data_IF_281585839174
#
_entry.id   IF_281585839174
#
_cell.length_a   1.000
_cell.length_b   1.000
_cell.length_c   1.000
_cell.angle_alpha   90.00
_cell.angle_beta   90.00
_cell.angle_gamma   90.00
#
_symmetry.space_group_name_H-M   'P 1'
#
loop_
_entity.id
_entity.type
_entity.pdbx_description
1 polymer ?
#
# COMPACT_ATOMS: atom_id res chain seq x y z
N UNK A 1 21.81 -9.00 56.49
CA UNK A 1 20.92 -10.59 56.79
C UNK A 1 20.57 -11.50 56.62
N UNK A 2 21.21 -12.43 57.30
CA UNK A 2 21.37 -13.78 56.35
C UNK A 2 19.59 -14.18 57.12
N UNK A 3 19.24 -15.31 56.17
CA UNK A 3 18.18 -16.32 56.57
C UNK A 3 17.78 -16.77 54.88
N UNK A 4 18.62 -17.78 54.98
CA UNK A 4 18.33 -19.43 55.15
C UNK A 4 17.19 -19.92 54.55
N UNK A 5 17.26 -20.68 53.31
CA UNK A 5 16.52 -22.02 53.15
C UNK A 5 17.34 -23.08 53.04
N UNK A 6 17.75 -23.98 54.17
CA UNK A 6 17.89 -25.68 53.99
C UNK A 6 17.42 -27.01 53.52
N UNK A 7 18.11 -27.24 52.80
CA UNK A 7 17.73 -29.21 52.86
C UNK A 7 18.37 -29.70 52.97
N UNK A 8 18.60 -30.38 54.40
CA UNK A 8 18.96 -31.74 54.32
C UNK A 8 18.12 -32.69 54.10
N UNK A 9 18.41 -33.75 53.09
CA UNK A 9 17.78 -35.18 52.98
C UNK A 9 19.32 -35.99 52.87
N UNK A 10 19.77 -36.63 54.20
CA UNK A 10 20.57 -37.74 54.24
C UNK A 10 20.15 -39.05 53.91
N UNK A 11 21.07 -39.48 52.44
CA UNK A 11 20.68 -41.57 52.47
C UNK A 11 22.04 -41.61 52.39
N UNK A 12 22.49 -42.79 53.55
CA UNK A 12 23.35 -43.59 53.65
C UNK A 12 23.84 -44.20 52.58
N UNK A 13 24.85 -44.82 52.01
CA UNK A 13 25.53 -46.08 51.49
C UNK A 13 26.83 -46.03 51.26
N UNK A 14 27.40 -46.64 51.82
CA UNK A 14 28.29 -47.83 51.53
C UNK A 14 29.96 -46.91 51.35
N UNK A 15 30.72 -47.57 52.50
CA UNK A 15 32.00 -47.56 52.60
C UNK A 15 32.50 -48.59 51.84
N UNK A 16 33.11 -48.60 50.45
CA UNK A 16 34.76 -49.81 50.17
C UNK A 16 35.50 -48.94 49.74
N UNK A 17 36.75 -49.35 50.42
CA UNK A 17 37.73 -49.15 50.15
C UNK A 17 38.41 -49.64 48.78
N UNK A 18 38.63 -49.42 47.72
CA UNK A 18 39.40 -49.53 46.63
C UNK A 18 40.39 -49.34 46.13
N UNK A 19 41.44 -49.93 45.94
CA UNK A 19 42.99 -49.59 45.78
C UNK A 19 43.05 -49.19 44.20
N UNK A 20 44.23 -48.61 43.78
CA UNK A 20 44.73 -48.43 42.04
C UNK A 20 43.98 -48.06 41.15
N UNK A 21 44.73 -47.01 40.79
CA UNK A 21 45.55 -46.65 39.42
C UNK A 21 45.39 -45.61 38.98
N UNK A 22 47.08 -45.35 38.85
CA UNK A 22 47.15 -43.95 38.00
C UNK A 22 46.66 -43.86 36.57
N UNK A 23 45.89 -43.05 36.39
CA UNK A 23 46.18 -43.24 34.80
C UNK A 23 46.13 -40.84 34.99
N UNK A 24 46.98 -40.94 34.20
CA UNK A 24 47.12 -39.15 33.73
C UNK A 24 46.15 -39.35 32.52
N UNK A 25 45.20 -38.86 32.89
CA UNK A 25 44.19 -37.72 31.81
C UNK A 25 44.64 -36.74 31.42
N UNK A 26 45.45 -36.71 30.38
CA UNK A 26 45.69 -35.47 29.90
C UNK A 26 44.46 -34.61 29.29
N UNK A 27 43.73 -33.76 29.85
CA UNK A 27 42.74 -32.71 29.95
C UNK A 27 43.01 -31.65 28.53
N UNK A 28 43.21 -32.52 27.29
CA UNK A 28 42.79 -31.10 26.35
C UNK A 28 41.49 -29.80 26.39
N UNK A 29 42.18 -29.04 26.82
CA UNK A 29 41.46 -27.79 27.34
C UNK A 29 41.35 -27.39 25.45
N UNK A 30 40.10 -27.78 24.61
CA UNK A 30 39.25 -27.37 23.86
C UNK A 30 38.95 -25.78 24.44
N UNK A 31 39.16 -24.91 24.08
CA UNK A 31 38.91 -23.55 24.41
C UNK A 31 37.56 -23.21 22.99
N UNK A 32 36.19 -23.68 23.43
CA UNK A 32 35.61 -23.58 22.51
C UNK A 32 34.98 -21.88 22.81
N UNK A 33 36.39 -21.15 21.33
CA UNK A 33 36.04 -19.62 21.47
C UNK A 33 34.38 -19.86 21.14
N UNK A 34 34.01 -19.17 22.20
CA UNK A 34 32.64 -18.61 21.73
C UNK A 34 32.45 -17.69 20.94
N UNK A 35 31.81 -17.95 19.78
CA UNK A 35 31.39 -17.05 18.43
C UNK A 35 30.44 -16.04 19.43
N UNK A 36 31.26 -14.78 19.76
CA UNK A 36 30.20 -13.85 20.09
C UNK A 36 29.14 -13.59 18.62
N UNK A 37 28.32 -13.99 19.02
CA UNK A 37 26.79 -13.65 17.76
C UNK A 37 26.39 -12.22 18.39
N UNK A 38 27.07 -11.24 18.04
CA UNK A 38 26.67 -9.64 17.98
C UNK A 38 25.52 -10.31 16.54
N UNK A 39 24.48 -9.44 17.25
CA UNK A 39 23.33 -9.01 16.11
C UNK A 39 24.02 -8.04 14.93
N UNK A 40 24.56 -8.67 13.60
CA UNK A 40 25.04 -7.93 12.98
C UNK A 40 24.13 -7.87 11.98
N UNK A 41 24.23 -6.38 11.20
CA UNK A 41 23.23 -5.57 10.39
C UNK A 41 22.84 -6.72 8.96
N UNK A 42 21.83 -6.44 8.57
CA UNK A 42 22.21 -6.97 6.76
C UNK A 42 22.09 -5.80 5.71
N UNK A 43 21.88 -4.49 6.24
CA UNK A 43 21.87 -3.42 5.33
C UNK A 43 22.61 -2.12 5.94
N UNK A 44 22.82 -1.76 5.58
CA UNK A 44 23.91 -0.08 6.75
C UNK A 44 23.33 1.15 5.87
N UNK A 45 22.76 2.08 5.62
CA UNK A 45 22.61 3.09 4.90
C UNK A 45 23.20 4.12 5.56
N UNK A 46 24.26 4.85 4.68
CA UNK A 46 25.05 6.06 5.17
C UNK A 46 24.81 7.40 4.34
N UNK A 47 26.20 7.92 4.62
CA UNK A 47 26.55 9.45 3.38
C UNK A 47 24.86 9.91 3.13
N UNK A 48 23.61 9.93 3.37
CA UNK A 48 23.11 10.92 3.00
C UNK A 48 22.52 11.57 5.04
N UNK A 49 21.57 12.92 4.37
CA UNK A 49 20.63 13.31 5.79
C UNK A 49 19.57 12.03 5.92
N UNK A 50 19.71 12.00 7.41
CA UNK A 50 18.49 11.08 7.93
C UNK A 50 17.79 11.23 8.72
N UNK A 51 16.46 11.67 8.31
CA UNK A 51 15.21 11.98 9.18
C UNK A 51 15.10 11.25 10.12
N UNK A 52 14.78 11.51 11.59
CA UNK A 52 13.95 10.09 12.11
C UNK A 52 12.28 10.61 12.54
N UNK A 53 12.01 11.90 12.45
CA UNK A 53 10.93 12.50 13.27
C UNK A 53 10.58 12.45 14.77
N UNK A 54 11.78 11.53 14.90
CA UNK A 54 11.77 11.41 16.88
C UNK A 54 12.67 12.84 17.23
N UNK A 55 12.08 13.55 17.99
CA UNK A 55 12.20 15.23 19.09
C UNK A 55 13.63 14.20 19.54
N UNK A 56 13.91 13.44 20.15
CA UNK A 56 15.15 13.01 20.64
C UNK A 56 16.20 12.72 19.84
N UNK A 57 16.04 12.25 18.84
CA UNK A 57 17.55 12.09 17.83
C UNK A 57 16.60 12.50 16.09
N UNK A 58 16.53 13.28 16.09
CA UNK A 58 16.14 14.05 15.00
C UNK A 58 16.48 14.14 13.68
N UNK A 59 17.80 13.52 13.49
CA UNK A 59 18.98 13.40 12.74
C UNK A 59 19.50 12.36 13.11
N UNK A 60 20.20 11.93 11.75
CA UNK A 60 21.28 10.57 11.90
C UNK A 60 22.00 10.59 10.99
N UNK A 61 23.26 9.74 10.94
CA UNK A 61 24.21 9.60 9.99
C UNK A 61 24.44 8.24 9.08
N UNK A 62 23.39 7.25 10.52
CA UNK A 62 23.40 6.03 9.72
C UNK A 62 22.76 5.22 10.20
N UNK A 63 21.81 3.86 9.75
CA UNK A 63 20.65 3.47 9.87
C UNK A 63 21.15 1.84 9.72
N UNK A 64 20.99 1.07 10.45
CA UNK A 64 21.11 -0.88 10.53
C UNK A 64 20.19 -1.15 10.12
N UNK A 65 19.72 -2.17 9.38
CA UNK A 65 18.62 -3.17 9.61
C UNK A 65 18.88 -4.74 9.14
N UNK A 66 17.72 -5.00 10.17
CA UNK A 66 18.00 -6.46 10.09
C UNK A 66 16.76 -7.19 9.58
N UNK A 67 16.90 -8.37 8.87
CA UNK A 67 15.57 -8.88 8.42
C UNK A 67 14.12 -7.76 8.27
N UNK A 68 14.64 -7.09 7.94
CA UNK A 68 14.05 -5.87 7.67
C UNK A 68 13.24 -4.97 8.46
N UNK A 69 13.86 -4.97 10.22
CA UNK A 69 13.75 -3.89 10.99
C UNK A 69 14.71 -3.30 11.37
N UNK A 70 14.79 -1.97 11.95
CA UNK A 70 15.20 -1.50 11.97
C UNK A 70 16.59 -1.48 13.06
N UNK A 71 17.56 -1.85 13.11
CA UNK A 71 18.38 -2.37 14.72
C UNK A 71 19.02 -1.25 15.58
N UNK A 72 19.50 -0.07 14.23
CA UNK A 72 20.05 1.00 15.07
C UNK A 72 19.82 2.59 14.25
N UNK A 73 19.86 3.29 14.71
CA UNK A 73 19.60 4.77 14.16
C UNK A 73 21.23 5.41 15.26
N UNK A 74 21.34 6.56 14.57
CA UNK A 74 22.45 7.22 14.98
C UNK A 74 23.93 7.72 13.91
N UNK A 75 24.97 8.11 15.21
CA UNK A 75 26.47 7.93 14.41
C UNK A 75 26.87 6.98 13.45
N UNK A 76 27.14 7.42 12.77
CA UNK A 76 28.12 6.31 11.59
C UNK A 76 28.90 4.75 12.66
N UNK A 77 29.55 6.23 13.42
CA UNK A 77 30.34 4.44 14.58
C UNK A 77 29.97 3.87 15.27
N UNK A 78 28.68 4.11 15.80
CA UNK A 78 27.89 3.45 16.55
C UNK A 78 27.13 2.20 15.63
N UNK A 79 26.58 2.76 14.23
CA UNK A 79 26.03 2.00 13.61
C UNK A 79 27.03 0.93 12.85
N UNK A 80 27.98 1.11 12.55
CA UNK A 80 29.26 0.51 11.87
C UNK A 80 29.80 -0.93 13.14
N UNK A 81 29.52 -0.80 14.11
CA UNK A 81 29.68 -1.46 15.01
C UNK A 81 29.22 -2.90 14.63
N UNK A 82 27.73 -3.00 14.21
CA UNK A 82 26.50 -3.88 13.80
C UNK A 82 27.19 -4.24 12.22
N UNK A 83 27.99 -3.94 11.56
CA UNK A 83 28.31 -4.57 10.43
C UNK A 83 29.27 -5.72 10.44
N UNK A 84 29.36 -6.68 9.52
CA UNK A 84 30.33 -7.58 9.03
C UNK A 84 30.37 -7.74 7.61
N UNK A 85 30.85 -8.97 7.34
CA UNK A 85 31.64 -9.29 6.19
C UNK A 85 30.59 -9.41 5.20
N UNK A 86 28.96 -10.00 6.03
CA UNK A 86 27.78 -9.93 4.95
C UNK A 86 27.09 -9.05 5.04
N UNK A 87 27.24 -7.91 5.28
CA UNK A 87 26.69 -6.74 5.75
C UNK A 87 26.45 -5.70 4.48
N UNK A 88 25.54 -4.98 3.33
CA UNK A 88 25.86 -4.55 2.49
C UNK A 88 25.07 -3.13 3.19
N UNK A 89 26.43 -2.27 2.59
CA UNK A 89 26.25 -0.95 2.81
C UNK A 89 25.59 -0.19 1.05
N UNK A 90 24.96 0.96 1.82
CA UNK A 90 23.63 1.48 1.13
C UNK A 90 24.33 2.64 1.27
N UNK A 91 24.75 3.65 -0.51
CA UNK A 91 25.19 4.88 0.03
C UNK A 91 24.17 5.80 -0.39
N UNK A 92 23.81 6.88 -0.24
CA UNK A 92 22.43 7.43 0.02
C UNK A 92 23.25 8.70 -1.30
N UNK A 93 24.45 8.53 -1.32
CA UNK A 93 24.75 9.64 -1.94
C UNK A 93 24.62 11.52 -1.40
N UNK A 94 24.19 11.84 -0.26
CA UNK A 94 24.13 13.09 -0.03
C UNK A 94 22.42 12.85 -0.43
N UNK A 95 21.08 12.21 -0.60
CA UNK A 95 19.85 12.16 -0.74
C UNK A 95 19.50 11.87 0.54
N UNK A 96 18.17 12.81 1.07
CA UNK A 96 17.36 12.25 2.17
C UNK A 96 16.87 10.98 2.16
N UNK A 97 17.23 10.21 3.61
CA UNK A 97 15.31 9.17 4.24
C UNK A 97 15.16 9.67 5.29
N UNK A 98 13.70 9.44 4.98
CA UNK A 98 12.92 9.65 5.97
C UNK A 98 12.10 8.48 6.37
N UNK A 99 11.13 8.73 7.54
CA UNK A 99 10.16 7.40 7.40
C UNK A 99 8.98 7.31 6.22
N UNK A 100 8.88 6.25 6.04
CA UNK A 100 7.58 6.19 5.12
C UNK A 100 6.27 6.79 5.56
N UNK A 101 5.92 7.24 4.42
CA UNK A 101 4.42 7.80 4.64
C UNK A 101 3.45 6.98 5.03
N UNK A 102 2.45 7.17 6.26
CA UNK A 102 1.34 6.37 6.81
C UNK A 102 -0.05 6.73 6.29
N UNK A 103 -1.07 6.74 5.40
CA UNK A 103 -2.21 6.94 5.65
C UNK A 103 -2.92 5.95 6.46
N UNK A 104 -3.82 6.74 7.31
CA UNK A 104 -4.25 6.11 8.34
C UNK A 104 -5.63 6.13 8.32
N UNK A 105 -6.03 6.49 6.85
CA UNK A 105 -7.36 6.18 6.49
C UNK A 105 -7.64 7.07 4.93
N UNK A 106 -7.65 6.08 4.06
CA UNK A 106 -6.83 5.89 2.55
C UNK A 106 -8.53 4.92 2.11
N UNK A 107 -8.89 5.72 1.34
CA UNK A 107 -10.07 4.95 0.74
C UNK A 107 -9.37 4.25 -0.55
N UNK A 108 -8.87 2.68 -0.25
CA UNK A 108 -7.61 2.36 -1.47
C UNK A 108 -8.43 1.54 -2.18
N UNK A 109 -9.73 1.53 -2.05
CA UNK A 109 -10.72 0.61 -3.23
C UNK A 109 -10.98 1.86 -4.53
N UNK A 110 -11.56 3.22 -3.80
CA UNK A 110 -11.61 3.87 -3.96
C UNK A 110 -11.01 4.88 -5.46
N UNK A 111 -9.74 5.05 -4.32
CA UNK A 111 -8.74 5.68 -5.25
C UNK A 111 -8.01 4.62 -6.53
N UNK A 112 -7.86 3.09 -6.51
CA UNK A 112 -7.67 2.62 -7.15
C UNK A 112 -8.78 2.74 -8.52
N UNK A 113 -9.88 2.31 -8.14
CA UNK A 113 -11.15 2.59 -9.06
C UNK A 113 -11.29 4.17 -9.98
N UNK A 114 -10.71 5.22 -9.17
CA UNK A 114 -10.54 6.63 -9.82
C UNK A 114 -9.61 6.32 -10.91
N UNK A 115 -8.74 6.35 -10.30
CA UNK A 115 -6.62 6.01 -11.60
C UNK A 115 -6.99 5.00 -12.37
N UNK A 116 -8.14 4.28 -12.43
CA UNK A 116 -8.41 3.44 -13.54
C UNK A 116 -9.47 4.16 -14.63
N UNK A 117 -10.25 5.42 -13.93
CA UNK A 117 -11.36 6.00 -14.17
C UNK A 117 -10.73 6.32 -15.72
N UNK A 118 -11.92 6.97 -16.32
CA UNK A 118 -11.73 8.38 -17.34
C UNK A 118 -11.44 9.43 -16.34
N UNK A 119 -10.29 10.37 -16.60
CA UNK A 119 -10.28 11.74 -15.53
C UNK A 119 -11.05 12.35 -16.64
N UNK A 120 -11.92 12.97 -16.03
CA UNK A 120 -12.90 14.23 -16.28
C UNK A 120 -12.84 14.94 -15.61
N UNK A 121 -11.84 15.45 -14.93
CA UNK A 121 -11.59 17.05 -14.17
C UNK A 121 -11.22 17.84 -15.07
N UNK A 122 -11.52 19.19 -14.86
CA UNK A 122 -11.47 20.62 -15.31
C UNK A 122 -9.66 20.75 -15.52
N UNK A 123 -9.59 21.57 -16.04
CA UNK A 123 -7.93 22.59 -15.90
C UNK A 123 -7.49 22.77 -14.79
N UNK A 124 -6.76 22.41 -13.71
CA UNK A 124 -4.99 21.97 -14.54
C UNK A 124 -5.13 20.70 -13.80
N UNK A 125 -5.81 19.44 -13.26
CA UNK A 125 -5.82 18.44 -12.79
C UNK A 125 -6.48 17.56 -14.13
N UNK A 126 -7.48 17.83 -15.08
CA UNK A 126 -7.74 17.34 -16.56
C UNK A 126 -7.62 18.12 -17.72
N UNK A 127 -8.43 17.57 -18.84
CA UNK A 127 -8.56 18.40 -19.90
C UNK A 127 -9.88 19.11 -20.04
N UNK A 128 -11.17 18.56 -19.31
CA UNK A 128 -12.34 18.72 -19.72
C UNK A 128 -13.06 20.14 -19.17
N UNK A 129 -13.24 20.96 -19.92
CA UNK A 129 -13.12 22.37 -20.11
C UNK A 129 -15.44 22.50 -20.48
N UNK A 130 -15.30 21.56 -21.54
CA UNK A 130 -16.87 21.59 -22.57
C UNK A 130 -17.51 20.35 -22.53
N UNK A 131 -18.59 19.87 -22.36
CA UNK A 131 -19.16 18.86 -22.87
C UNK A 131 -18.50 17.75 -24.00
N UNK A 132 -17.81 18.79 -25.28
CA UNK A 132 -17.31 18.22 -26.18
C UNK A 132 -15.68 17.33 -26.10
N UNK A 133 -15.26 17.90 -25.35
CA UNK A 133 -13.95 17.85 -24.43
C UNK A 133 -14.02 16.66 -23.35
N UNK A 134 -15.18 16.33 -22.91
CA UNK A 134 -16.02 15.13 -21.99
C UNK A 134 -15.72 13.96 -22.83
N UNK A 135 -16.33 14.33 -23.40
CA UNK A 135 -17.07 13.14 -24.91
C UNK A 135 -16.00 12.38 -25.26
N UNK A 136 -14.85 13.67 -25.86
CA UNK A 136 -13.35 13.11 -26.85
C UNK A 136 -13.03 12.36 -25.42
N UNK A 137 -12.48 12.90 -24.32
CA UNK A 137 -11.11 11.46 -22.86
C UNK A 137 -12.31 11.05 -22.99
N UNK A 138 -13.47 10.27 -23.27
CA UNK A 138 -13.92 8.96 -22.70
C UNK A 138 -13.98 8.28 -24.25
N UNK A 139 -13.82 9.25 -25.05
CA UNK A 139 -13.45 8.25 -26.84
C UNK A 139 -12.25 7.64 -26.26
N UNK A 140 -11.13 8.60 -25.67
CA UNK A 140 -9.63 8.05 -25.86
C UNK A 140 -9.24 6.92 -24.53
N UNK A 141 -10.27 7.16 -23.47
CA UNK A 141 -10.01 6.52 -22.76
C UNK A 141 -10.64 4.96 -22.71
N UNK A 142 -11.84 4.93 -23.79
CA UNK A 142 -11.95 3.36 -24.37
C UNK A 142 -11.23 3.00 -25.22
N UNK A 143 -10.73 3.85 -26.38
CA UNK A 143 -9.83 3.17 -26.98
C UNK A 143 -8.38 2.42 -26.45
N UNK A 144 -8.13 3.40 -25.35
CA UNK A 144 -6.89 2.91 -24.96
C UNK A 144 -7.25 1.34 -23.80
N UNK A 145 -8.34 1.41 -23.66
CA UNK A 145 -8.80 0.60 -22.38
C UNK A 145 -9.73 -0.39 -23.50
N UNK A 146 -9.53 -0.59 -24.52
CA UNK A 146 -10.31 -1.44 -25.60
C UNK A 146 -10.88 -3.14 -24.72
N UNK A 147 -10.12 -3.68 -24.59
CA UNK A 147 -9.91 -4.97 -24.00
C UNK A 147 -10.64 -4.91 -22.54
N UNK A 148 -10.37 -4.24 -21.45
CA UNK A 148 -10.96 -3.98 -20.25
C UNK A 148 -12.89 -3.94 -20.31
N UNK A 149 -13.08 -2.70 -21.81
CA UNK A 149 -14.14 -2.27 -22.06
C UNK A 149 -15.22 -3.65 -22.75
N UNK A 150 -14.56 -4.34 -23.73
CA UNK A 150 -14.84 -5.16 -24.08
C UNK A 150 -15.66 -6.56 -23.26
N UNK A 151 -14.55 -6.65 -21.75
CA UNK A 151 -15.04 -7.81 -21.23
C UNK A 151 -16.02 -7.34 -20.01
N UNK A 152 -15.76 -5.97 -19.32
CA UNK A 152 -16.65 -5.45 -18.77
C UNK A 152 -17.73 -4.75 -18.86
N UNK A 153 -18.02 -3.87 -20.05
CA UNK A 153 -18.60 -3.61 -20.64
C UNK A 153 -19.64 -2.38 -19.96
N UNK A 154 -18.37 -1.49 -18.99
CA UNK A 154 -18.49 -0.83 -18.24
C UNK A 154 -17.55 0.10 -18.81
N UNK A 155 -18.25 1.61 -18.73
CA UNK A 155 -17.11 2.74 -18.50
C UNK A 155 -17.08 3.60 -17.35
N UNK A 156 -16.37 4.11 -16.50
CA UNK A 156 -16.47 4.78 -15.44
C UNK A 156 -16.06 5.92 -15.49
N UNK A 157 -16.69 7.60 -15.24
CA UNK A 157 -15.54 8.51 -15.54
C UNK A 157 -15.47 9.24 -14.15
N UNK A 158 -14.33 9.59 -13.80
CA UNK A 158 -14.15 10.57 -12.56
C UNK A 158 -14.15 12.03 -12.65
N UNK A 159 -14.91 12.91 -11.71
CA UNK A 159 -14.72 15.03 -11.55
C UNK A 159 -14.91 15.71 -12.45
N UNK A 160 -16.02 15.13 -13.34
CA UNK A 160 -16.25 16.06 -14.32
C UNK A 160 -16.81 17.34 -12.88
N UNK A 161 -17.10 18.61 -13.49
CA UNK A 161 -17.68 19.61 -12.71
C UNK A 161 -18.42 20.57 -14.11
N UNK A 162 -20.03 20.51 -13.42
CA UNK A 162 -21.12 21.70 -13.78
C UNK A 162 -20.74 23.07 -14.36
N UNK A 163 -19.89 23.31 -13.37
CA UNK A 163 -19.86 24.66 -12.96
C UNK A 163 -18.69 25.24 -13.90
N UNK A 164 -17.81 24.48 -14.04
CA UNK A 164 -16.69 24.42 -14.94
C UNK A 164 -16.28 24.26 -16.50
N UNK A 165 -17.57 23.71 -16.88
CA UNK A 165 -18.05 23.24 -18.26
C UNK A 165 -18.49 24.44 -18.53
N UNK A 166 -18.15 24.74 -19.88
CA UNK A 166 -18.56 25.88 -20.76
C UNK A 166 -20.01 26.10 -20.75
N UNK A 167 -20.90 24.91 -20.58
CA UNK A 167 -22.35 24.71 -20.81
C UNK A 167 -23.18 25.52 -19.55
N UNK A 168 -22.52 25.58 -18.57
CA UNK A 168 -22.97 26.02 -16.93
C UNK A 168 -23.88 24.42 -16.67
N UNK A 169 -24.43 23.83 -17.26
CA UNK A 169 -25.13 22.93 -16.71
C UNK A 169 -24.38 21.38 -16.79
N UNK A 170 -25.10 20.27 -16.33
CA UNK A 170 -24.40 18.79 -16.09
C UNK A 170 -24.84 18.03 -17.64
N UNK A 171 -23.94 17.28 -17.99
CA UNK A 171 -23.88 16.35 -18.89
C UNK A 171 -25.22 15.55 -19.10
N UNK A 172 -26.05 15.96 -19.86
CA UNK A 172 -27.47 14.79 -20.16
C UNK A 172 -27.10 13.86 -20.87
N UNK A 173 -28.31 12.72 -20.75
CA UNK A 173 -28.63 11.72 -21.39
C UNK A 173 -27.94 11.44 -23.37
N UNK A 174 -28.65 12.43 -23.67
CA UNK A 174 -28.50 13.01 -25.14
C UNK A 174 -27.26 13.29 -25.50
N UNK A 175 -26.24 14.06 -24.73
CA UNK A 175 -24.87 14.24 -24.78
C UNK A 175 -23.90 12.56 -24.34
N UNK A 176 -23.97 11.93 -23.62
CA UNK A 176 -23.41 10.63 -23.26
C UNK A 176 -23.87 9.80 -24.17
N UNK A 177 -25.20 9.38 -24.95
CA UNK A 177 -25.69 8.42 -25.95
C UNK A 177 -24.69 9.07 -27.34
N UNK A 178 -24.16 10.33 -27.64
CA UNK A 178 -23.23 10.61 -28.77
C UNK A 178 -21.90 9.86 -28.47
N UNK A 179 -21.60 9.02 -27.87
CA UNK A 179 -20.17 9.12 -26.93
C UNK A 179 -20.50 6.86 -26.79
N UNK A 180 -21.31 6.88 -26.49
CA UNK A 180 -22.13 5.65 -25.97
C UNK A 180 -23.46 4.64 -26.50
N UNK A 181 -23.50 3.70 -27.06
CA UNK A 181 -24.50 3.00 -27.36
C UNK A 181 -25.06 1.84 -27.10
N UNK A 182 -24.22 1.31 -26.90
CA UNK A 182 -24.51 -0.08 -25.74
C UNK A 182 -23.73 -0.47 -24.53
N UNK A 183 -22.75 0.68 -23.83
CA UNK A 183 -22.07 0.67 -22.94
C UNK A 183 -22.71 1.25 -21.73
N UNK A 184 -22.47 0.81 -20.10
CA UNK A 184 -22.80 1.24 -19.15
C UNK A 184 -21.69 2.42 -18.78
N UNK A 185 -22.07 3.71 -18.41
CA UNK A 185 -21.91 4.48 -17.76
C UNK A 185 -21.90 5.58 -16.96
N UNK A 186 -21.06 5.06 -15.65
CA UNK A 186 -21.17 6.04 -14.28
C UNK A 186 -19.88 7.25 -14.34
N UNK A 187 -20.94 8.23 -14.02
CA UNK A 187 -19.83 9.90 -13.88
C UNK A 187 -20.28 10.03 -12.89
N UNK A 188 -18.81 10.23 -11.93
CA UNK A 188 -19.45 11.28 -10.89
C UNK A 188 -18.78 12.67 -11.03
N UNK A 189 -19.53 13.76 -10.81
CA UNK A 189 -19.01 14.94 -10.44
C UNK A 189 -18.89 15.51 -9.36
N UNK A 190 -17.81 16.65 -9.28
CA UNK A 190 -17.09 16.90 -8.02
C UNK A 190 -17.66 17.37 -6.85
N UNK A 191 -18.95 17.40 -7.13
CA UNK A 191 -20.31 17.96 -5.97
C UNK A 191 -21.08 17.06 -5.43
N UNK A 192 -20.78 15.96 -5.65
CA UNK A 192 -21.60 14.76 -5.15
C UNK A 192 -22.33 14.59 -6.08
N UNK A 193 -22.96 15.20 -7.00
CA UNK A 193 -24.18 14.44 -8.37
C UNK A 193 -23.55 13.72 -9.23
N UNK A 194 -23.93 12.40 -9.56
CA UNK A 194 -23.21 11.72 -10.26
C UNK A 194 -24.34 11.75 -11.56
N UNK A 195 -23.90 11.42 -12.67
CA UNK A 195 -25.02 11.18 -13.88
C UNK A 195 -24.36 9.88 -14.62
N UNK A 196 -25.39 8.71 -14.76
CA UNK A 196 -25.50 7.61 -15.45
C UNK A 196 -26.00 7.75 -17.13
N UNK A 197 -25.38 6.73 -18.05
CA UNK A 197 -26.03 6.62 -19.22
C UNK A 197 -26.16 5.14 -19.11
N UNK A 198 -27.04 4.32 -19.98
CA UNK A 198 -26.58 3.17 -20.17
C UNK A 198 -27.91 2.68 -21.29
N UNK A 199 -27.20 2.08 -22.81
CA UNK A 199 -27.13 1.56 -23.59
C UNK A 199 -28.33 0.45 -22.96
N UNK A 200 -29.68 0.14 -23.51
CA UNK A 200 -31.00 -0.19 -23.29
C UNK A 200 -30.29 -1.54 -23.87
N UNK A 201 -30.10 -2.71 -23.09
CA UNK A 201 -30.27 -3.55 -23.37
C UNK A 201 -31.59 -4.54 -24.45
N UNK A 202 -31.27 -3.98 -25.70
CA UNK A 202 -32.15 -4.35 -26.74
C UNK A 202 -31.49 -6.07 -27.35
N UNK A 203 -32.06 -7.20 -26.68
CA UNK A 203 -31.91 -8.58 -26.81
C UNK A 203 -32.94 -8.35 -28.49
N UNK A 204 -32.36 -8.91 -28.83
CA UNK A 204 -33.08 -9.13 -30.21
C UNK A 204 -34.84 -9.40 -29.81
N UNK A 205 -36.12 -9.18 -30.84
CA UNK A 205 -37.32 -9.05 -30.14
C UNK A 205 -37.73 -10.43 -30.24
N UNK A 206 -38.13 -11.05 -28.71
CA UNK A 206 -38.78 -11.92 -28.49
C UNK A 206 -40.01 -11.53 -28.23
N UNK A 207 -40.90 -11.52 -29.34
CA UNK A 207 -42.60 -11.01 -29.17
C UNK A 207 -43.27 -11.58 -28.12
N UNK A 208 -43.33 -11.35 -26.88
CA UNK A 208 -44.14 -11.38 -25.81
C UNK A 208 -43.72 -10.34 -24.87
N UNK A 209 -44.71 -9.72 -24.58
CA UNK A 209 -45.29 -8.93 -22.87
C UNK A 209 -44.07 -8.77 -21.66
N UNK A 210 -43.60 -7.51 -21.24
CA UNK A 210 -43.68 -6.88 -20.02
C UNK A 210 -42.77 -6.31 -19.74
N UNK A 211 -41.86 -5.42 -20.77
CA UNK A 211 -40.95 -4.82 -20.67
C UNK A 211 -41.71 -3.03 -20.08
N UNK A 212 -43.02 -2.74 -19.88
CA UNK A 212 -43.15 -1.53 -19.41
C UNK A 212 -43.02 -1.23 -17.80
N UNK A 213 -42.79 -1.90 -16.95
CA UNK A 213 -42.60 -1.74 -15.67
C UNK A 213 -41.02 -0.99 -15.43
N UNK A 214 -39.69 -1.63 -15.77
CA UNK A 214 -38.45 -0.95 -14.93
C UNK A 214 -38.05 0.44 -15.33
N UNK A 215 -38.81 1.09 -16.93
CA UNK A 215 -38.39 2.25 -17.13
C UNK A 215 -38.84 3.65 -16.21
N UNK A 216 -40.13 2.92 -15.66
CA UNK A 216 -40.35 3.97 -14.80
C UNK A 216 -39.91 4.23 -13.37
N UNK A 217 -38.69 3.38 -12.96
CA UNK A 217 -38.06 3.35 -11.48
C UNK A 217 -36.33 4.28 -11.63
N UNK A 218 -36.41 4.60 -13.00
CA UNK A 218 -35.47 5.83 -12.95
C UNK A 218 -35.53 6.89 -13.70
N UNK A 219 -36.78 7.03 -13.75
CA UNK A 219 -37.34 8.71 -14.00
C UNK A 219 -37.75 9.27 -12.32
N UNK A 220 -37.99 8.22 -11.34
CA UNK A 220 -37.83 8.86 -10.14
C UNK A 220 -36.76 9.45 -9.06
N UNK A 221 -35.69 9.38 -10.06
CA UNK A 221 -34.40 10.27 -8.84
C UNK A 221 -33.91 11.25 -9.32
N UNK A 222 -34.55 11.99 -10.36
CA UNK A 222 -34.07 13.08 -10.90
C UNK A 222 -34.93 14.57 -11.03
N UNK A 223 -35.90 14.11 -10.04
CA UNK A 223 -36.42 15.67 -9.80
C UNK A 223 -36.46 15.80 -8.35
N UNK A 224 -35.35 16.31 -7.14
CA UNK A 224 -35.85 16.45 -5.68
C UNK A 224 -34.80 17.21 -5.49
N UNK A 225 -35.12 18.91 -5.16
CA UNK A 225 -34.95 19.56 -4.60
C UNK A 225 -33.48 20.65 -5.01
#
# INVERSE_FOLDING_TARGET
MTALYDNSSSDKVGTMNGLVSRSLVATCLVTISGVAWGESADIVYQNGPILTIDDSVPAAEAVAVKDGIVIAVGTEEEVFKLQDDATKLIDLEGRTMLPGFVDAHGHVMGGGLQALSANLLAPPDGEVKDIAALQQTLKDWMEANKEAVDKIQLVVGFGYDNSQLAELRHPNREDLDAVFTNLLLEMSGANLPSASAGGAFTSPPCASCACGALSRLMDAAAIGE
#
